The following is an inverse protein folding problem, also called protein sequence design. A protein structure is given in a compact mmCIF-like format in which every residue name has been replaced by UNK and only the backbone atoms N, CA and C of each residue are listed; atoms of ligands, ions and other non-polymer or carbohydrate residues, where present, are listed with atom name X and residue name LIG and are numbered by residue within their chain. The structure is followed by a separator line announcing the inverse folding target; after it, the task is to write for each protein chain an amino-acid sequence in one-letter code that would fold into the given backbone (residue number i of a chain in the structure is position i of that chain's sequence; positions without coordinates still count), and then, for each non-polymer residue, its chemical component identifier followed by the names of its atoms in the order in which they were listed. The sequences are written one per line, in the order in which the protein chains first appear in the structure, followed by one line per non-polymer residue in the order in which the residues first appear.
data_IF_766067230780
#
_entry.id   IF_766067230780
#
_cell.length_a   1.000
_cell.length_b   1.000
_cell.length_c   1.000
_cell.angle_alpha   90.00
_cell.angle_beta   90.00
_cell.angle_gamma   90.00
#
_symmetry.space_group_name_H-M   'P 1'
#
loop_
_entity.id
_entity.type
_entity.pdbx_description
1 polymer ?
#
# COMPACT_ATOMS: atom_id res chain seq x y z
N UNK A 1 -10.79 -1.45 21.79
CA UNK A 1 -11.77 -1.75 20.49
C UNK A 1 -11.48 -2.79 19.58
N UNK A 2 -12.62 -3.82 19.32
CA UNK A 2 -11.93 -4.92 18.17
C UNK A 2 -13.42 -4.38 17.45
N UNK A 3 -13.20 -5.10 16.09
CA UNK A 3 -14.43 -5.15 14.68
C UNK A 3 -15.36 -5.55 15.31
N UNK A 4 -16.43 -5.60 14.53
CA UNK A 4 -17.85 -6.39 15.17
C UNK A 4 -17.44 -7.46 14.65
N UNK A 5 -17.32 -7.69 13.42
CA UNK A 5 -17.15 -8.94 12.29
C UNK A 5 -15.92 -8.85 11.39
N UNK A 6 -15.03 -10.00 11.35
CA UNK A 6 -13.83 -10.57 10.35
C UNK A 6 -15.19 -10.35 8.80
N UNK A 7 -14.43 -10.10 7.73
CA UNK A 7 -14.86 -10.45 6.78
C UNK A 7 -14.66 -12.06 6.20
N UNK A 8 -15.37 -12.45 6.02
CA UNK A 8 -15.53 -14.40 5.87
C UNK A 8 -15.19 -14.45 4.68
N UNK A 9 -14.49 -15.16 4.70
CA UNK A 9 -13.73 -15.86 3.50
C UNK A 9 -14.79 -16.77 2.66
N UNK A 10 -14.85 -16.78 1.68
CA UNK A 10 -15.78 -17.72 0.91
C UNK A 10 -15.16 -19.28 0.65
N UNK A 11 -15.98 -20.07 1.42
CA UNK A 11 -15.21 -21.66 0.96
C UNK A 11 -15.35 -21.62 -0.28
N UNK A 12 -14.37 -22.25 -0.94
CA UNK A 12 -14.05 -22.33 -2.65
C UNK A 12 -14.79 -24.12 -2.53
N UNK A 13 -15.57 -24.10 -3.10
CA UNK A 13 -16.07 -25.43 -3.39
C UNK A 13 -14.98 -26.42 -4.03
N UNK A 14 -14.17 -26.83 -2.73
CA UNK A 14 -13.65 -28.23 -3.08
C UNK A 14 -14.46 -29.57 -2.57
N UNK A 15 -14.57 -30.19 -3.74
CA UNK A 15 -15.16 -31.29 -3.86
C UNK A 15 -13.54 -32.54 -2.86
N UNK A 16 -14.12 -33.21 -2.23
CA UNK A 16 -13.13 -34.34 -1.10
C UNK A 16 -12.68 -34.88 -1.87
N UNK A 17 -10.76 -35.01 -1.27
CA UNK A 17 -10.84 -36.42 -0.78
C UNK A 17 -9.38 -35.92 0.07
N UNK A 18 -9.61 -36.94 1.06
CA UNK A 18 -7.79 -37.39 2.21
C UNK A 18 -6.42 -36.84 1.96
N UNK A 19 -5.95 -36.26 2.53
CA UNK A 19 -4.75 -37.07 3.30
C UNK A 19 -4.63 -36.01 4.66
N UNK A 20 -4.70 -36.72 5.53
CA UNK A 20 -4.61 -36.22 7.04
C UNK A 20 -3.10 -36.67 7.40
N UNK A 21 -2.79 -35.89 8.35
CA UNK A 21 -1.35 -36.00 8.25
C UNK A 21 0.52 -35.77 7.42
N UNK A 22 0.33 -34.64 7.29
CA UNK A 22 1.74 -33.94 6.98
C UNK A 22 2.10 -32.14 7.74
N UNK A 23 1.42 -32.01 8.02
CA UNK A 23 1.77 -30.42 8.27
C UNK A 23 2.18 -29.93 9.88
N UNK A 24 2.33 -30.75 10.63
CA UNK A 24 2.81 -30.28 12.01
C UNK A 24 3.87 -29.66 11.90
N UNK A 25 4.84 -29.14 10.79
CA UNK A 25 6.14 -28.34 10.97
C UNK A 25 6.07 -26.85 10.30
N UNK A 26 5.46 -26.31 9.88
CA UNK A 26 4.74 -25.02 9.59
C UNK A 26 3.81 -23.97 10.50
N UNK A 27 3.95 -24.48 11.88
CA UNK A 27 3.46 -24.04 12.83
C UNK A 27 4.93 -23.23 13.18
N UNK A 28 4.98 -22.09 13.71
CA UNK A 28 6.14 -21.54 14.46
C UNK A 28 7.22 -20.81 13.05
N UNK A 29 7.08 -19.70 12.37
CA UNK A 29 7.63 -18.17 12.44
C UNK A 29 6.49 -17.23 12.43
N UNK A 30 5.60 -17.35 13.56
CA UNK A 30 4.78 -16.12 13.86
C UNK A 30 5.29 -14.83 14.47
N UNK A 31 6.27 -14.44 13.93
CA UNK A 31 6.95 -12.93 14.30
C UNK A 31 6.80 -12.42 13.23
N UNK A 32 6.01 -11.01 14.00
CA UNK A 32 5.61 -9.83 13.45
C UNK A 32 7.14 -9.26 12.50
N UNK A 33 7.11 -9.59 11.24
CA UNK A 33 8.28 -9.03 10.07
C UNK A 33 9.14 -7.66 10.32
N UNK A 34 8.89 -6.96 11.60
CA UNK A 34 9.53 -5.96 11.71
C UNK A 34 10.92 -5.71 12.16
N UNK A 35 11.85 -5.05 12.47
CA UNK A 35 13.47 -5.11 12.55
C UNK A 35 13.24 -5.12 14.19
N UNK A 36 12.20 -4.27 14.48
CA UNK A 36 12.08 -4.18 16.16
C UNK A 36 11.96 -5.29 17.16
N UNK A 37 11.58 -6.49 16.58
CA UNK A 37 11.19 -8.03 17.18
C UNK A 37 12.71 -8.67 16.99
N UNK A 38 13.87 -8.36 16.64
CA UNK A 38 15.21 -9.22 16.50
C UNK A 38 15.42 -9.22 17.64
N UNK A 39 15.29 -8.25 18.61
CA UNK A 39 16.43 -8.30 19.76
C UNK A 39 15.20 -8.97 20.85
N UNK A 40 14.27 -9.69 20.69
CA UNK A 40 13.30 -10.40 21.85
C UNK A 40 12.32 -9.00 22.27
N UNK A 41 12.66 -7.89 21.50
CA UNK A 41 11.70 -6.57 22.34
C UNK A 41 10.30 -6.88 22.37
N UNK A 42 9.22 -7.02 23.32
CA UNK A 42 7.56 -6.70 23.04
C UNK A 42 7.05 -5.66 23.52
N UNK A 43 6.15 -5.00 22.78
CA UNK A 43 5.50 -4.06 23.81
C UNK A 43 4.87 -4.45 25.07
N UNK A 44 5.07 -3.54 25.87
CA UNK A 44 3.97 -3.65 27.46
C UNK A 44 2.22 -3.99 26.82
N UNK A 45 1.88 -4.61 27.62
CA UNK A 45 0.86 -5.23 27.74
C UNK A 45 -0.58 -3.66 28.12
N UNK A 46 -1.21 -3.59 27.04
CA UNK A 46 -2.10 -2.27 26.96
C UNK A 46 -1.63 -1.10 26.24
N UNK A 47 -0.56 -0.98 25.79
CA UNK A 47 0.46 0.05 24.88
C UNK A 47 0.49 -0.54 24.12
N UNK A 48 0.62 0.44 22.53
CA UNK A 48 1.06 -0.23 21.12
C UNK A 48 2.88 0.91 20.75
N UNK A 49 3.35 0.02 20.13
CA UNK A 49 4.59 0.21 19.47
C UNK A 49 4.62 1.61 18.57
N UNK A 50 5.29 2.45 18.63
CA UNK A 50 5.25 3.98 18.07
C UNK A 50 6.81 3.93 17.72
N UNK A 51 6.63 4.53 16.08
CA UNK A 51 7.92 4.95 15.78
C UNK A 51 8.85 6.28 16.66
N UNK A 52 9.45 6.50 17.34
CA UNK A 52 9.72 7.81 17.87
C UNK A 52 10.24 8.60 16.85
N UNK A 53 9.73 9.96 16.29
CA UNK A 53 10.24 10.76 15.74
C UNK A 53 11.11 11.72 16.17
N UNK A 54 12.53 12.00 15.06
CA UNK A 54 13.53 12.60 15.80
C UNK A 54 13.42 14.65 15.70
N UNK A 55 14.18 15.47 16.15
CA UNK A 55 13.83 16.96 15.64
C UNK A 55 14.47 16.83 13.92
N UNK A 56 15.37 15.89 13.45
CA UNK A 56 15.23 16.05 12.50
C UNK A 56 14.33 16.16 11.20
N UNK A 57 13.51 14.69 11.69
CA UNK A 57 12.92 14.30 10.92
C UNK A 57 11.59 15.50 10.71
N UNK A 58 11.11 16.09 11.86
CA UNK A 58 10.30 17.80 11.91
C UNK A 58 10.83 18.64 10.67
N UNK A 59 12.55 18.53 11.16
CA UNK A 59 13.00 19.91 10.63
C UNK A 59 13.04 19.94 8.63
N UNK A 60 12.73 18.22 8.53
CA UNK A 60 12.82 18.30 6.83
C UNK A 60 11.17 18.59 6.58
N UNK A 61 10.39 18.22 7.20
CA UNK A 61 9.25 18.41 6.62
C UNK A 61 8.81 19.76 6.69
N UNK A 62 9.79 21.13 6.70
CA UNK A 62 9.90 22.74 7.40
C UNK A 62 9.15 23.19 8.57
N UNK A 63 7.73 22.39 9.11
CA UNK A 63 6.81 23.00 10.31
C UNK A 63 6.52 21.69 10.97
N UNK A 64 6.23 22.26 12.13
CA UNK A 64 5.42 20.91 12.89
C UNK A 64 3.44 20.60 12.81
N UNK A 65 3.35 21.88 11.50
CA UNK A 65 2.44 21.83 11.02
C UNK A 65 1.69 20.97 9.63
N UNK A 66 2.89 20.74 9.21
CA UNK A 66 3.28 20.29 7.59
C UNK A 66 3.81 18.88 8.14
N UNK A 67 4.08 18.47 9.21
CA UNK A 67 4.94 16.92 9.72
C UNK A 67 3.55 16.38 9.59
N UNK A 68 4.30 14.91 8.71
CA UNK A 68 3.00 14.34 8.64
C UNK A 68 1.67 14.17 7.74
N UNK A 69 2.01 15.48 6.93
CA UNK A 69 1.15 15.73 5.67
C UNK A 69 1.11 15.43 4.69
N UNK A 70 0.65 15.16 3.25
CA UNK A 70 1.02 15.46 2.06
C UNK A 70 1.64 16.49 2.13
N UNK A 71 2.46 16.97 1.24
CA UNK A 71 2.52 19.04 0.36
C UNK A 71 2.36 18.82 -0.75
N UNK A 72 1.53 19.75 -1.16
CA UNK A 72 1.13 20.44 -2.63
C UNK A 72 1.87 20.96 -3.33
N UNK A 73 2.76 20.38 -4.00
CA UNK A 73 4.18 20.93 -4.66
C UNK A 73 3.18 20.86 -6.64
N UNK A 74 2.54 21.74 -6.34
CA UNK A 74 2.07 22.18 -7.82
C UNK A 74 3.79 22.42 -8.71
N UNK A 75 4.04 21.35 -9.38
CA UNK A 75 4.84 21.25 -10.06
C UNK A 75 4.19 21.41 -11.33
N UNK A 76 4.21 22.63 -12.43
CA UNK A 76 3.29 22.54 -13.89
C UNK A 76 4.09 22.22 -14.70
N UNK A 77 3.78 20.36 -14.70
CA UNK A 77 3.85 19.70 -15.90
C UNK A 77 2.76 19.76 -16.87
N UNK A 78 3.21 19.74 -18.39
CA UNK A 78 1.96 19.65 -19.18
C UNK A 78 1.67 18.12 -19.49
N UNK A 79 -0.15 18.51 -19.08
CA UNK A 79 -0.97 17.03 -18.96
C UNK A 79 -0.78 16.84 -20.78
N UNK A 80 -0.60 15.09 -20.60
CA UNK A 80 -1.38 14.09 -21.44
C UNK A 80 -3.00 14.75 -21.82
N UNK A 81 -3.53 14.02 -22.40
CA UNK A 81 -5.23 14.17 -22.47
C UNK A 81 -5.79 12.71 -21.95
N UNK A 82 -4.88 11.56 -22.22
CA UNK A 82 -5.69 10.17 -22.24
C UNK A 82 -5.06 9.30 -21.65
N UNK A 83 -4.79 9.75 -20.37
CA UNK A 83 -4.83 8.51 -19.20
C UNK A 83 -5.86 8.94 -17.81
N UNK A 84 -6.38 8.03 -17.17
CA UNK A 84 -7.55 7.52 -16.37
C UNK A 84 -7.35 8.78 -15.22
N UNK A 85 -8.18 9.23 -14.62
CA UNK A 85 -7.81 10.56 -13.67
C UNK A 85 -7.19 10.22 -12.47
N UNK A 86 -5.94 9.62 -12.70
CA UNK A 86 -4.80 9.60 -11.94
C UNK A 86 -3.96 11.15 -11.73
N UNK A 87 -4.13 11.51 -10.72
CA UNK A 87 -3.25 13.05 -10.63
C UNK A 87 -2.00 12.94 -11.43
N UNK A 88 -2.09 13.26 -12.53
CA UNK A 88 -0.53 13.21 -13.47
C UNK A 88 -0.57 14.19 -13.93
N UNK A 89 -0.09 15.08 -12.83
CA UNK A 89 0.45 16.73 -12.71
C UNK A 89 1.14 17.19 -11.46
N UNK A 90 2.07 16.71 -10.63
CA UNK A 90 2.65 16.87 -9.59
C UNK A 90 4.22 15.94 -9.72
N UNK A 91 4.58 15.76 -10.89
CA UNK A 91 5.94 14.81 -10.79
C UNK A 91 5.35 12.91 -9.96
N UNK A 92 4.19 13.00 -9.97
CA UNK A 92 4.44 11.51 -9.57
C UNK A 92 3.55 10.30 -10.69
N UNK A 93 4.51 9.15 -10.87
CA UNK A 93 4.06 8.13 -11.96
C UNK A 93 3.74 6.94 -10.74
N UNK A 94 2.99 6.13 -11.45
CA UNK A 94 2.26 4.99 -11.43
C UNK A 94 2.32 3.79 -12.32
N UNK A 95 2.64 2.30 -11.60
CA UNK A 95 1.62 1.42 -12.32
C UNK A 95 0.99 0.66 -11.22
N UNK A 96 -0.48 0.78 -11.53
CA UNK A 96 -1.13 0.40 -11.01
C UNK A 96 -2.40 -0.45 -11.71
N UNK A 97 -3.07 -1.66 -10.96
CA UNK A 97 -4.33 -2.29 -11.12
C UNK A 97 -5.49 -1.68 -10.17
N UNK A 98 -6.60 -1.53 -11.41
CA UNK A 98 -7.84 -1.56 -10.36
C UNK A 98 -8.82 -2.07 -11.12
N UNK A 99 -10.02 -1.95 -10.20
CA UNK A 99 -11.27 -2.30 -10.34
C UNK A 99 -12.40 -1.85 -11.06
N UNK A 100 -12.89 -2.11 -11.79
CA UNK A 100 -14.17 -0.96 -12.59
C UNK A 100 -14.74 -0.20 -11.56
N UNK A 101 -14.88 1.10 -11.98
CA UNK A 101 -15.61 2.31 -11.00
C UNK A 101 -17.09 2.10 -10.89
N UNK A 102 -17.10 0.88 -10.81
CA UNK A 102 -19.26 0.52 -10.74
C UNK A 102 -19.69 -0.19 -9.69
N UNK A 103 -18.63 -0.49 -8.72
CA UNK A 103 -18.72 -2.15 -8.04
C UNK A 103 -18.83 -1.55 -6.74
N UNK A 104 -19.83 -1.49 -5.99
CA UNK A 104 -19.61 -1.27 -4.17
C UNK A 104 -18.71 -2.23 -3.57
N UNK A 105 -17.57 -1.55 -2.94
CA UNK A 105 -16.41 -2.02 -2.42
C UNK A 105 -16.74 -1.80 -0.91
N UNK A 106 -16.49 -2.80 0.06
CA UNK A 106 -16.36 -2.65 1.17
C UNK A 106 -15.00 -2.97 1.67
N UNK A 107 -13.85 -2.96 0.85
CA UNK A 107 -12.91 -3.43 1.39
C UNK A 107 -12.06 -3.94 0.09
N UNK A 108 -10.50 -4.20 0.90
CA UNK A 108 -9.48 -4.88 -0.37
C UNK A 108 -8.68 -5.66 0.57
N UNK A 109 -8.01 -6.83 0.13
CA UNK A 109 -7.10 -7.73 0.54
C UNK A 109 -6.18 -7.97 -0.49
N UNK A 110 -4.86 -7.85 -0.52
CA UNK A 110 -4.03 -8.08 -1.19
C UNK A 110 -2.47 -8.80 -0.86
N UNK A 111 -1.57 -9.38 -1.38
CA UNK A 111 -0.34 -9.40 -0.91
C UNK A 111 1.04 -9.26 -1.68
N UNK A 112 1.48 -8.21 -1.18
CA UNK A 112 2.52 -7.49 -1.76
C UNK A 112 4.14 -7.62 -1.19
N UNK A 113 5.00 -8.10 -2.33
CA UNK A 113 5.86 -8.47 -1.57
C UNK A 113 6.92 -6.97 -1.72
N UNK A 114 8.37 -7.13 -0.84
CA UNK A 114 8.42 -6.48 -0.18
C UNK A 114 9.99 -6.28 -0.92
N UNK A 115 10.53 -4.74 -1.10
CA UNK A 115 11.57 -4.37 -1.59
C UNK A 115 12.33 -2.94 -1.01
N UNK A 116 13.74 -2.90 -1.42
CA UNK A 116 14.27 -1.74 -0.72
C UNK A 116 15.15 -0.79 -2.44
N UNK A 117 13.96 -0.25 -3.16
CA UNK A 117 14.24 0.64 -4.38
C UNK A 117 14.86 1.85 -3.57
N UNK A 118 15.94 1.96 -5.05
CA UNK A 118 16.83 2.97 -4.86
C UNK A 118 16.01 4.07 -4.72
N UNK A 119 16.25 5.08 -4.15
CA UNK A 119 15.38 6.68 -4.32
C UNK A 119 16.67 7.54 -4.87
N UNK A 120 16.69 8.58 -5.68
CA UNK A 120 17.82 8.83 -6.25
C UNK A 120 17.86 10.71 -5.55
N UNK A 121 16.58 11.15 -5.06
CA UNK A 121 16.49 12.59 -4.59
C UNK A 121 15.80 12.50 -3.29
N UNK A 122 16.40 12.74 -2.21
CA UNK A 122 15.48 12.35 -0.56
C UNK A 122 14.27 12.94 -0.89
N UNK A 123 13.67 14.13 -1.42
CA UNK A 123 12.29 14.25 -1.47
C UNK A 123 11.60 13.47 -2.30
N UNK A 124 11.77 12.54 -3.10
CA UNK A 124 11.08 11.23 -3.86
C UNK A 124 11.27 10.08 -2.67
N UNK A 125 10.05 9.47 -3.05
CA UNK A 125 9.82 8.20 -2.41
C UNK A 125 9.31 7.68 -3.78
N UNK A 126 9.61 6.03 -3.04
CA UNK A 126 9.04 4.89 -4.27
C UNK A 126 8.18 4.03 -3.11
N UNK A 127 6.59 3.90 -3.31
CA UNK A 127 5.60 2.67 -2.18
C UNK A 127 4.80 1.56 -3.41
N UNK A 128 4.35 0.70 -2.64
CA UNK A 128 3.69 -0.23 -2.71
C UNK A 128 2.27 -0.85 -1.98
N UNK A 129 1.52 0.42 -2.63
CA UNK A 129 0.38 -0.01 -1.64
C UNK A 129 -1.58 -0.72 -2.27
N UNK A 130 -2.34 -0.76 -1.17
CA UNK A 130 -3.35 -0.64 -1.37
C UNK A 130 -4.31 0.75 -1.33
N UNK A 131 -4.68 1.60 -2.51
CA UNK A 131 -5.84 2.76 -2.18
C UNK A 131 -7.38 2.17 -2.08
N UNK A 132 -8.07 2.47 -0.83
CA UNK A 132 -9.79 2.19 -0.99
C UNK A 132 -10.41 3.86 -1.31
N UNK A 133 -10.77 4.00 -2.26
CA UNK A 133 -10.39 4.99 -2.89
C UNK A 133 -12.91 5.24 -2.95
N UNK A 134 -13.56 6.33 -3.01
CA UNK A 134 -14.35 6.77 -3.13
C UNK A 134 -14.80 8.37 -3.29
N UNK A 135 -15.63 9.10 -3.85
CA UNK A 135 -15.35 10.40 -4.03
C UNK A 135 -15.01 10.17 -5.55
N UNK A 136 -14.85 11.88 -6.43
CA UNK A 136 -14.43 12.32 -7.67
C UNK A 136 -12.52 12.32 -7.60
N UNK A 137 -11.95 12.36 -8.65
CA UNK A 137 -10.67 12.94 -8.59
C UNK A 137 -10.45 13.73 -9.16
N UNK A 138 -11.78 14.55 -9.86
CA UNK A 138 -12.00 15.77 -10.29
C UNK A 138 -12.42 16.74 -9.01
N UNK A 139 -11.50 17.15 -8.42
CA UNK A 139 -11.70 18.53 -7.58
C UNK A 139 -11.67 17.60 -5.77
N UNK A 140 -12.36 18.32 -5.38
CA UNK A 140 -11.92 18.29 -3.66
C UNK A 140 -12.34 17.19 -3.03
N UNK A 141 -13.16 16.31 -3.17
CA UNK A 141 -13.79 15.50 -3.02
C UNK A 141 -13.54 13.61 -2.59
N UNK A 142 -12.12 13.57 -3.28
CA UNK A 142 -11.65 11.91 -2.93
C UNK A 142 -11.76 11.51 -1.50
N UNK A 143 -12.05 10.22 -1.09
CA UNK A 143 -11.35 9.92 0.22
C UNK A 143 -11.05 8.98 -0.45
N UNK A 144 -9.71 8.49 -0.14
CA UNK A 144 -8.69 7.86 0.10
C UNK A 144 -8.31 7.49 1.67
N UNK A 145 -8.03 5.96 1.81
CA UNK A 145 -7.27 5.25 2.53
C UNK A 145 -6.09 4.23 1.77
N UNK A 146 -5.47 4.55 2.46
CA UNK A 146 -3.75 3.86 1.32
C UNK A 146 -2.97 2.98 2.79
N UNK A 147 -2.80 1.72 2.41
CA UNK A 147 -2.12 1.15 3.10
C UNK A 147 -1.03 0.20 2.26
N UNK A 148 -0.05 0.19 2.53
CA UNK A 148 1.18 -0.49 1.99
C UNK A 148 2.93 -0.81 2.44
N UNK A 149 3.72 -1.02 1.66
CA UNK A 149 4.89 -0.59 1.91
C UNK A 149 5.90 0.84 1.38
N UNK A 150 6.74 1.88 2.06
CA UNK A 150 7.05 2.53 1.12
C UNK A 150 8.52 3.12 1.34
N UNK A 151 9.53 2.93 0.51
CA UNK A 151 10.89 3.79 0.86
C UNK A 151 10.40 5.56 0.80
N UNK A 152 10.90 6.34 1.98
CA UNK A 152 10.54 8.05 1.73
C UNK A 152 11.87 8.18 2.51
N UNK A 153 13.22 8.88 2.36
CA UNK A 153 13.93 9.23 2.85
C UNK A 153 13.38 10.58 3.75
N UNK A 154 12.68 11.22 3.15
CA UNK A 154 12.43 12.73 3.45
C UNK A 154 10.97 12.37 4.95
N UNK A 155 10.67 11.53 4.77
CA UNK A 155 9.81 11.12 6.00
C UNK A 155 10.15 10.40 7.09
N UNK A 156 11.28 9.65 6.71
CA UNK A 156 11.74 8.74 7.73
C UNK A 156 13.08 8.67 8.11
N UNK A 157 14.13 10.15 6.99
CA UNK A 157 15.32 9.95 7.56
C UNK A 157 16.66 8.72 7.36
N UNK A 158 15.95 7.77 6.45
CA UNK A 158 16.65 6.77 6.01
C UNK A 158 15.93 6.08 4.69
N UNK A 159 16.57 5.50 4.13
CA UNK A 159 16.19 4.53 2.46
C UNK A 159 15.37 3.16 3.18
N UNK A 160 14.82 3.17 3.99
CA UNK A 160 14.54 1.44 4.31
C UNK A 160 12.78 1.31 4.38
N UNK A 161 12.73 0.11 3.59
CA UNK A 161 10.84 -0.18 3.27
C UNK A 161 10.36 -0.30 4.72
N UNK A 162 9.45 0.82 4.73
CA UNK A 162 8.77 0.62 6.17
C UNK A 162 6.95 0.43 5.56
N UNK A 163 6.48 -0.47 6.58
CA UNK A 163 5.08 0.17 6.83
C UNK A 163 4.62 0.84 7.15
N UNK A 164 3.51 1.41 6.38
CA UNK A 164 2.87 2.73 6.41
C UNK A 164 1.47 3.28 6.16
N UNK A 165 0.73 4.02 6.50
CA UNK A 165 -0.52 3.77 6.28
C UNK A 165 -0.68 5.27 6.20
N UNK A 166 -1.66 6.08 4.98
CA UNK A 166 -2.32 7.21 5.09
C UNK A 166 -3.52 7.55 4.97
N UNK A 167 -4.36 8.56 4.83
CA UNK A 167 -6.02 8.67 4.70
C UNK A 167 -5.84 10.19 4.28
N UNK A 168 -6.90 10.42 3.69
CA UNK A 168 -7.49 11.91 3.02
C UNK A 168 -9.06 11.69 3.10
N UNK A 169 -9.58 12.96 3.18
CA UNK A 169 -11.22 12.82 2.90
C UNK A 169 -11.35 14.02 2.04
N UNK A 170 -10.39 14.91 1.43
CA UNK A 170 -10.75 15.86 0.84
C UNK A 170 -9.36 16.09 -0.27
N UNK A 171 -9.42 14.98 -1.13
CA UNK A 171 -8.49 14.78 -1.85
C UNK A 171 -7.22 15.01 -1.80
N UNK A 172 -6.46 15.14 -0.29
CA UNK A 172 -5.32 15.62 -0.29
C UNK A 172 -4.77 17.13 0.27
N UNK A 173 -5.96 17.59 0.07
CA UNK A 173 -6.03 19.44 0.39
C UNK A 173 -5.78 19.89 1.66
N UNK A 174 -6.41 19.24 2.69
CA UNK A 174 -5.94 20.00 4.49
C UNK A 174 -6.07 19.08 4.98
N UNK A 175 -7.01 17.71 4.81
CA UNK A 175 -7.39 16.66 5.61
C UNK A 175 -6.04 15.51 5.15
N UNK A 176 -5.64 14.89 6.09
CA UNK A 176 -5.13 13.31 5.89
C UNK A 176 -3.83 13.36 6.86
N UNK A 177 -2.97 12.12 7.05
CA UNK A 177 -1.84 11.93 7.38
C UNK A 177 -0.90 10.36 7.56
N UNK A 178 -0.15 10.93 7.48
CA UNK A 178 0.83 9.38 7.51
C UNK A 178 0.81 8.94 8.36
N UNK A 179 0.70 7.78 9.20
CA UNK A 179 0.87 6.85 10.17
C UNK A 179 0.11 7.52 11.08
N UNK A 180 1.28 7.92 12.57
CA UNK A 180 0.74 8.42 13.58
C UNK A 180 0.79 9.51 13.81
N UNK A 181 1.47 10.35 12.88
CA UNK A 181 2.01 11.20 12.75
C UNK A 181 1.02 13.08 13.54
N UNK A 182 -0.07 12.71 12.87
CA UNK A 182 -1.29 13.17 13.55
C UNK A 182 -2.75 12.71 13.69
N UNK A 183 -3.46 13.20 14.07
CA UNK A 183 -4.77 12.14 14.45
C UNK A 183 -5.53 11.24 13.07
N UNK A 184 -6.17 10.54 13.34
CA UNK A 184 -6.95 9.99 12.24
C UNK A 184 -6.67 7.87 12.11
N UNK A 185 -5.90 7.29 12.43
CA UNK A 185 -5.75 5.88 12.41
C UNK A 185 -5.28 5.96 13.78
N UNK A 186 -5.97 4.85 14.55
CA UNK A 186 -6.08 4.09 15.40
C UNK A 186 -5.18 3.03 15.97
N UNK A 187 -4.08 2.93 16.25
CA UNK A 187 -3.56 1.50 16.25
C UNK A 187 -3.82 0.68 17.60
N UNK A 188 -4.22 -0.61 17.16
CA UNK A 188 -4.74 -1.10 18.54
C UNK A 188 -3.75 -2.49 18.98
N UNK A 189 -2.78 -2.80 18.21
CA UNK A 189 -1.91 -3.99 18.22
C UNK A 189 -0.89 -3.88 18.91
N UNK A 190 0.30 -4.08 19.51
CA UNK A 190 1.13 -4.36 20.66
C UNK A 190 2.39 -4.99 19.72
N UNK A 191 2.20 -5.47 18.71
CA UNK A 191 3.17 -6.55 17.90
C UNK A 191 3.48 -5.58 16.44
N UNK A 192 2.50 -5.03 15.80
CA UNK A 192 3.17 -4.24 14.06
C UNK A 192 3.17 -2.87 14.71
N UNK A 193 4.26 -2.32 14.56
CA UNK A 193 4.41 -0.73 14.72
C UNK A 193 4.31 -0.01 13.13
N UNK A 194 3.12 1.00 13.20
CA UNK A 194 2.81 1.60 11.97
C UNK A 194 4.62 2.59 11.86
N UNK A 195 4.94 2.80 10.44
CA UNK A 195 5.98 3.55 9.67
C UNK A 195 7.10 2.52 10.56
N UNK A 196 7.33 1.61 11.46
CA UNK A 196 8.54 0.78 11.59
C UNK A 196 9.01 -0.54 9.87
N UNK A 197 10.24 -0.59 10.09
CA UNK A 197 10.99 -0.81 8.83
C UNK A 197 10.46 -2.61 8.90
N UNK A 198 10.70 -2.80 7.25
CA UNK A 198 9.91 -4.59 6.98
C UNK A 198 11.16 -5.14 7.28
N UNK A 199 11.69 -6.69 7.32
CA UNK A 199 12.65 -7.42 7.49
C UNK A 199 12.24 -8.70 7.62
N UNK A 200 12.07 -9.63 6.73
CA UNK A 200 13.51 -9.28 5.40
C UNK A 200 12.40 -9.22 4.31
N UNK A 201 13.47 -8.53 3.37
CA UNK A 201 12.98 -8.14 1.98
C UNK A 201 13.66 -9.13 0.92
N UNK A 202 12.93 -8.50 -0.22
CA UNK A 202 12.95 -9.47 -1.38
C UNK A 202 14.39 -8.74 -1.86
N UNK A 203 14.99 -10.17 -3.05
CA UNK A 203 16.00 -10.03 -3.56
C UNK A 203 16.30 -10.47 -5.24
N UNK A 204 16.86 -9.40 -5.79
CA UNK A 204 17.25 -10.23 -7.32
C UNK A 204 17.60 -11.84 -7.47
N UNK A 205 16.82 -12.59 -8.30
CA UNK A 205 16.75 -13.99 -8.52
C UNK A 205 16.96 -14.84 -7.26
N UNK A 206 16.84 -14.30 -5.94
CA UNK A 206 16.71 -14.68 -4.52
C UNK A 206 15.28 -15.10 -3.99
N UNK A 207 15.63 -15.03 -2.39
CA UNK A 207 14.49 -15.05 -1.61
C UNK A 207 13.68 -14.06 -1.76
N UNK A 208 11.96 -14.29 -1.60
CA UNK A 208 11.15 -13.23 -1.89
C UNK A 208 10.23 -13.86 -1.01
N UNK A 209 10.19 -12.19 -0.27
CA UNK A 209 9.28 -11.99 0.99
C UNK A 209 7.96 -10.61 0.87
N UNK A 210 7.07 -11.51 1.44
CA UNK A 210 5.53 -10.25 1.04
C UNK A 210 5.16 -10.28 2.20
N UNK A 211 4.14 -9.40 2.68
CA UNK A 211 2.98 -8.80 2.92
C UNK A 211 1.66 -8.70 2.64
N UNK A 212 1.14 -9.41 3.59
CA UNK A 212 -0.44 -9.51 3.26
C UNK A 212 -1.38 -8.27 4.18
N UNK A 213 -1.68 -7.58 3.06
CA UNK A 213 -2.73 -6.57 3.74
C UNK A 213 -4.22 -6.83 3.52
N UNK A 214 -5.14 -6.41 4.90
CA UNK A 214 -6.31 -6.06 4.82
C UNK A 214 -6.82 -4.70 5.24
N UNK A 215 -7.66 -4.32 3.75
CA UNK A 215 -8.56 -2.94 4.55
C UNK A 215 -10.35 -3.19 4.37
N UNK A 216 -10.77 -3.13 5.67
CA UNK A 216 -12.38 -3.37 5.51
C UNK A 216 -13.26 -2.61 6.09
N UNK A 217 -14.04 -2.07 6.07
CA UNK A 217 -15.31 -1.42 6.75
C UNK A 217 -16.14 -2.26 7.70
N UNK A 218 -16.05 -2.07 8.87
CA UNK A 218 -17.08 -2.46 9.67
C UNK A 218 -18.28 -2.24 9.30
N UNK A 219 -19.23 -3.42 9.54
CA UNK A 219 -20.98 -3.61 8.92
C UNK A 219 -21.68 -2.96 9.94
N UNK A 220 -21.47 -3.33 11.06
CA UNK A 220 -21.99 -2.32 12.41
C UNK A 220 -21.32 -0.90 12.61
N UNK A 221 -20.07 -0.83 13.34
CA UNK A 221 -19.33 0.00 13.74
C UNK A 221 -19.17 1.24 12.32
N UNK A 222 -19.19 0.80 11.19
CA UNK A 222 -18.65 1.66 10.25
C UNK A 222 -17.57 2.34 10.04
N UNK A 223 -16.42 1.90 11.00
CA UNK A 223 -15.01 1.73 10.81
C UNK A 223 -13.74 1.22 9.89
N UNK A 224 -13.42 1.80 9.47
CA UNK A 224 -12.26 1.08 8.64
C UNK A 224 -11.11 0.33 9.12
N UNK A 225 -11.20 -0.95 9.30
CA UNK A 225 -10.16 -1.69 10.15
C UNK A 225 -9.15 -1.82 9.14
N UNK A 226 -7.45 -1.92 9.56
CA UNK A 226 -6.44 -2.31 8.72
C UNK A 226 -6.29 -3.93 9.73
N UNK A 227 -5.55 -4.81 8.93
CA UNK A 227 -5.03 -5.90 9.42
C UNK A 227 -4.16 -5.80 8.73
N UNK A 228 -3.08 -7.14 9.09
CA UNK A 228 -1.71 -7.54 8.50
C UNK A 228 -1.69 -8.85 8.40
N UNK A 229 -0.88 -9.48 7.37
CA UNK A 229 -0.85 -11.17 7.36
C UNK A 229 -2.39 -11.84 7.34
N UNK A 230 -2.28 -13.07 7.81
CA UNK A 230 -3.89 -13.78 8.35
C UNK A 230 -4.97 -12.75 9.18
N UNK A 231 -4.19 -12.60 10.67
CA UNK A 231 -5.22 -12.57 11.03
C UNK A 231 -4.89 -11.26 12.50
N UNK A 232 -3.82 -10.82 11.88
CA UNK A 232 -3.74 -9.19 13.26
C UNK A 232 -4.18 -8.36 12.46
N UNK A 233 -5.21 -8.18 13.41
CA UNK A 233 -5.84 -6.63 13.47
C UNK A 233 -4.30 -5.49 13.97
N UNK A 234 -4.63 -4.73 13.32
CA UNK A 234 -3.54 -3.41 13.42
C UNK A 234 -4.19 -1.75 14.18
N UNK A 235 -5.17 -1.41 13.67
CA UNK A 235 -5.58 -0.81 14.29
C UNK A 235 -7.19 -0.06 12.98
N UNK A 236 -7.58 1.15 13.22
CA UNK A 236 -8.49 1.48 12.56
C UNK A 236 -8.55 2.69 12.00
N UNK A 237 -9.30 3.32 10.81
CA UNK A 237 -9.86 4.43 10.90
C UNK A 237 -11.23 5.04 11.37
N UNK A 238 -11.50 5.73 12.22
CA UNK A 238 -12.95 5.96 12.59
C UNK A 238 -13.62 6.24 11.28
N UNK A 239 -15.45 6.57 11.31
CA UNK A 239 -15.90 6.22 10.19
C UNK A 239 -16.29 7.92 10.18
N UNK A 240 -16.06 8.88 10.91
CA UNK A 240 -16.46 9.96 11.37
C UNK A 240 -15.36 10.90 10.70
N UNK A 241 -14.35 10.46 10.21
CA UNK A 241 -13.15 10.92 9.10
C UNK A 241 -13.41 11.02 7.73
N UNK A 242 -14.75 10.09 7.40
CA UNK A 242 -14.85 10.40 5.51
C UNK A 242 -16.10 10.40 5.40
N UNK A 243 -16.61 11.05 4.21
CA UNK A 243 -18.08 11.50 3.49
C UNK A 243 -18.07 10.43 2.86
N UNK A 244 -17.62 10.27 1.47
CA UNK A 244 -17.79 9.33 1.00
C UNK A 244 -17.03 7.77 1.24
N UNK A 245 -16.56 7.62 1.91
CA UNK A 245 -16.19 5.94 2.62
C UNK A 245 -16.74 6.01 3.56
N UNK A 246 -17.86 6.73 4.62
CA UNK A 246 -18.56 6.85 5.57
C UNK A 246 -19.33 5.55 4.76
N UNK A 247 -19.87 5.58 3.61
CA UNK A 247 -20.94 4.15 2.86
C UNK A 247 -20.59 3.24 2.10
N UNK A 248 -19.64 3.74 1.32
CA UNK A 248 -18.48 2.30 0.04
C UNK A 248 -17.75 2.86 -0.10
N UNK A 249 -16.52 2.05 -0.60
CA UNK A 249 -15.81 2.09 -1.48
C UNK A 249 -15.72 1.88 -3.21
N UNK A 250 -15.88 3.01 -3.97
CA UNK A 250 -16.29 2.78 -5.54
C UNK A 250 -15.32 2.51 -6.59
N UNK A 251 -13.63 2.39 -5.73
CA UNK A 251 -12.62 1.62 -6.54
C UNK A 251 -11.80 1.39 -5.60
N UNK A 252 -10.77 -0.01 -5.88
CA UNK A 252 -9.51 -0.31 -5.60
C UNK A 252 -8.55 -0.05 -6.35
N UNK A 253 -7.32 0.27 -5.51
CA UNK A 253 -6.40 0.52 -6.58
C UNK A 253 -5.16 -0.45 -5.81
N UNK A 254 -4.53 -1.11 -6.79
CA UNK A 254 -3.01 -1.76 -6.15
C UNK A 254 -1.93 -1.73 -6.65
N UNK A 255 -0.65 -1.39 -6.37
CA UNK A 255 0.52 -1.05 -7.59
C UNK A 255 1.48 0.18 -6.67
N UNK A 256 1.87 0.38 -7.37
CA UNK A 256 3.29 1.46 -6.79
C UNK A 256 2.85 2.64 -7.65
N UNK A 257 3.95 3.84 -6.65
CA UNK A 257 3.93 5.10 -6.87
C UNK A 257 5.23 5.80 -6.51
N UNK A 258 5.83 6.32 -7.80
CA UNK A 258 6.92 7.36 -7.02
C UNK A 258 6.93 8.50 -7.50
N UNK A 259 7.94 9.60 -6.98
CA UNK A 259 7.71 11.02 -7.43
C UNK A 259 8.54 10.87 -8.02
N UNK A 260 9.03 11.21 -9.68
CA UNK A 260 10.08 11.84 -10.02
C UNK A 260 10.03 13.25 -10.25
N UNK A 261 11.26 13.93 -9.45
CA UNK A 261 11.11 15.57 -9.63
C UNK A 261 12.37 16.46 -10.64
N UNK A 262 12.48 15.22 -11.37
CA UNK A 262 13.36 15.86 -12.33
C UNK A 262 14.48 17.11 -12.15
N UNK A 263 14.87 16.84 -11.19
CA UNK A 263 15.94 17.83 -10.57
C UNK A 263 16.86 18.03 -11.14
N UNK A 264 17.19 17.29 -12.52
CA UNK A 264 18.62 18.08 -13.18
C UNK A 264 17.78 18.27 -14.87
N UNK A 265 16.67 18.23 -15.01
CA UNK A 265 15.82 18.27 -16.04
C UNK A 265 15.23 17.18 -16.72
N UNK A 266 15.98 16.01 -16.34
CA UNK A 266 16.04 14.07 -16.61
C UNK A 266 14.87 13.46 -15.87
N UNK A 267 14.51 12.58 -15.92
CA UNK A 267 14.34 11.61 -15.60
C UNK A 267 15.07 10.77 -14.25
N UNK A 268 14.51 10.56 -12.66
CA UNK A 268 15.30 10.24 -12.01
C UNK A 268 15.65 8.90 -12.47
N UNK A 269 16.70 8.22 -11.89
CA UNK A 269 16.51 6.67 -11.78
C UNK A 269 15.87 6.41 -10.24
N UNK A 270 14.75 7.06 -9.56
CA UNK A 270 14.44 6.71 -8.53
C UNK A 270 13.34 5.35 -9.05
N UNK A 271 14.06 3.88 -8.07
CA UNK A 271 13.16 2.74 -9.10
C UNK A 271 12.03 2.63 -8.24
N UNK A 272 10.75 2.00 -8.98
CA UNK A 272 9.75 1.48 -8.56
C UNK A 272 9.95 0.14 -8.09
N UNK A 273 9.70 -0.25 -6.79
CA UNK A 273 9.01 -1.68 -6.55
C UNK A 273 10.42 -2.19 -6.23
N UNK A 274 10.92 -3.23 -7.26
CA UNK A 274 12.28 -3.97 -7.36
C UNK A 274 13.35 -3.12 -8.29
N UNK A 275 12.98 -1.82 -9.02
CA UNK A 275 13.82 -1.25 -9.70
C UNK A 275 13.83 -2.17 -11.45
N UNK A 276 12.52 -3.06 -11.54
CA UNK A 276 12.89 -4.05 -12.62
C UNK A 276 11.12 -4.03 -13.48
N UNK A 277 11.05 -3.91 -14.70
CA UNK A 277 10.08 -4.46 -15.55
C UNK A 277 9.13 -5.21 -15.27
N UNK A 278 7.65 -5.02 -15.44
CA UNK A 278 6.90 -6.14 -15.40
C UNK A 278 7.18 -7.89 -16.03
N UNK A 279 8.21 -7.66 -17.28
CA UNK A 279 8.31 -8.89 -17.91
C UNK A 279 9.64 -9.67 -17.39
N UNK A 280 10.02 -9.00 -16.57
CA UNK A 280 11.36 -9.91 -15.42
C UNK A 280 10.33 -11.10 -14.74
N UNK A 281 9.05 -10.87 -13.89
CA UNK A 281 8.13 -11.97 -13.36
C UNK A 281 8.79 -11.74 -12.22
N UNK A 282 8.45 -13.29 -11.63
CA UNK A 282 8.97 -13.63 -10.37
C UNK A 282 10.13 -13.90 -10.20
N UNK A 283 10.80 -13.10 -8.10
CA UNK A 283 11.65 -13.27 -8.01
C UNK A 283 12.59 -12.12 -8.63
N UNK A 284 12.29 -11.29 -9.83
CA UNK A 284 12.97 -10.01 -10.02
C UNK A 284 12.05 -8.56 -10.11
N UNK A 285 11.24 -8.90 -10.88
CA UNK A 285 10.11 -7.86 -10.61
C UNK A 285 9.13 -8.20 -9.26
N UNK A 286 8.38 -6.96 -9.05
CA UNK A 286 7.80 -6.74 -8.07
C UNK A 286 6.38 -7.08 -8.20
N UNK A 287 5.43 -7.66 -7.36
CA UNK A 287 4.50 -8.17 -7.59
C UNK A 287 3.09 -7.87 -6.28
N UNK A 288 2.02 -8.33 -7.03
CA UNK A 288 0.86 -8.14 -5.90
C UNK A 288 0.22 -10.07 -6.49
N UNK A 289 0.02 -10.24 -5.18
CA UNK A 289 -0.75 -11.67 -5.88
C UNK A 289 -2.17 -11.88 -4.77
N UNK A 290 -3.16 -12.76 -4.72
CA UNK A 290 -4.20 -12.85 -4.43
C UNK A 290 -5.04 -11.88 -3.98
N UNK A 291 -4.85 -11.12 -4.99
CA UNK A 291 -6.64 -9.71 -5.10
C UNK A 291 -8.08 -10.30 -4.56
N UNK A 292 -8.48 -9.52 -3.42
CA UNK A 292 -9.65 -10.05 -3.25
C UNK A 292 -10.04 -8.17 -2.29
N UNK A 293 -11.56 -8.43 -2.79
CA UNK A 293 -12.17 -7.51 -2.45
C UNK A 293 -13.48 -8.18 -1.47
N UNK A 294 -13.69 -7.32 -0.68
CA UNK A 294 -14.94 -7.02 0.78
C UNK A 294 -16.07 -6.69 -0.40
N UNK A 295 -17.12 -7.87 -0.28
CA UNK A 295 -18.97 -7.99 -0.62
C UNK A 295 -19.70 -7.25 0.45
N UNK A 296 -20.79 -6.22 -0.37
CA UNK A 296 -21.90 -5.86 0.13
C UNK A 296 -22.15 -6.99 1.93
N UNK A 297 -22.13 -8.35 1.93
CA UNK A 297 -22.55 -9.45 2.75
C UNK A 297 -21.12 -9.15 4.02
N UNK A 298 -20.42 -8.66 3.46
CA UNK A 298 -19.27 -8.75 4.36
C UNK A 298 -18.05 -10.20 4.15
N UNK A 299 -17.92 -10.39 2.60
CA UNK A 299 -17.54 -12.11 2.36
C UNK A 299 -16.51 -11.40 1.54
N UNK A 300 -15.27 -12.12 1.43
CA UNK A 300 -14.15 -11.63 0.91
C UNK A 300 -14.21 -13.05 -0.63
N UNK A 301 -14.30 -12.09 -1.81
CA UNK A 301 -13.70 -12.77 -3.13
C UNK A 301 -13.06 -12.00 -4.08
N UNK A 302 -12.20 -13.47 -4.34
CA UNK A 302 -10.91 -13.06 -5.25
C UNK A 302 -11.65 -11.92 -6.80
N UNK A 303 -10.73 -11.21 -6.62
CA UNK A 303 -10.94 -10.29 -7.98
C UNK A 303 -10.40 -11.06 -9.10
N UNK A 304 -11.40 -11.01 -10.27
CA UNK A 304 -11.24 -11.64 -11.48
C UNK A 304 -10.57 -11.02 -12.36
N UNK A 305 -11.27 -10.24 -13.01
CA UNK A 305 -11.13 -8.78 -13.96
C UNK A 305 -10.27 -7.55 -13.26
N UNK A 306 -9.23 -6.90 -13.60
CA UNK A 306 -8.64 -5.76 -13.24
C UNK A 306 -8.41 -5.28 -14.74
N UNK A 307 -8.09 -3.81 -14.50
CA UNK A 307 -7.77 -2.97 -15.77
C UNK A 307 -6.37 -2.65 -15.08
N UNK A 308 -5.45 -2.16 -15.82
CA UNK A 308 -3.97 -1.79 -15.48
C UNK A 308 -3.79 -0.36 -15.94
N UNK A 309 -2.85 -0.21 -15.53
CA UNK A 309 -2.02 1.89 -15.92
C UNK A 309 -1.10 2.27 -15.85
N UNK A 310 -0.06 2.38 -16.69
CA UNK A 310 1.18 2.83 -16.33
C UNK A 310 1.36 4.64 -17.21
N UNK A 311 1.42 5.90 -16.66
CA UNK A 311 1.63 6.61 -17.56
C UNK A 311 2.94 6.69 -18.40
N UNK A 312 3.85 6.31 -17.79
CA UNK A 312 5.06 6.18 -19.06
C UNK A 312 6.01 4.91 -18.59
N UNK A 313 5.80 3.94 -20.03
CA UNK A 313 5.59 2.43 -19.57
C UNK A 313 7.26 2.21 -19.66
N UNK A 314 7.99 3.01 -20.26
CA UNK A 314 9.31 3.03 -20.72
C UNK A 314 10.38 3.18 -19.49
N UNK A 315 9.69 4.00 -18.59
CA UNK A 315 10.08 4.46 -17.03
C UNK A 315 9.63 3.05 -16.32
N UNK A 316 8.99 2.84 -16.14
CA UNK A 316 7.59 1.60 -15.17
C UNK A 316 6.33 1.38 -16.02
N UNK A 317 6.63 -0.20 -15.88
CA UNK A 317 4.98 -0.79 -16.28
C UNK A 317 4.60 -1.52 -15.49
N UNK A 318 3.57 -2.16 -16.02
CA UNK A 318 2.79 -3.43 -15.50
C UNK A 318 2.08 -4.06 -16.66
N UNK A 319 1.97 -5.64 -15.98
CA UNK A 319 1.54 -6.60 -16.73
C UNK A 319 0.65 -7.72 -15.89
N UNK A 320 -0.28 -8.14 -15.86
CA UNK A 320 -1.67 -8.76 -15.29
C UNK A 320 -1.08 -9.74 -15.81
N UNK A 321 -1.31 -11.28 -14.93
CA UNK A 321 -1.71 -12.58 -15.34
C UNK A 321 -2.67 -12.97 -14.31
N UNK A 322 -2.75 -14.46 -14.91
CA UNK A 322 -3.82 -15.28 -13.47
C UNK A 322 -2.90 -16.51 -13.47
N UNK A 323 -3.00 -17.52 -12.81
CA UNK A 323 -2.86 -18.59 -12.45
C UNK A 323 -3.56 -19.43 -11.48
N UNK A 324 -3.68 -20.81 -10.73
CA UNK A 324 -4.52 -21.74 -9.69
C UNK A 324 -4.08 -21.01 -8.77
N UNK A 325 -2.75 -20.87 -8.14
CA UNK A 325 -2.14 -20.46 -6.98
C UNK A 325 -1.96 -18.87 -6.41
N UNK A 326 -2.43 -17.86 -7.14
CA UNK A 326 -2.13 -16.47 -7.31
C UNK A 326 -3.41 -15.90 -7.27
N UNK A 327 -4.40 -16.70 -7.80
CA UNK A 327 -4.92 -15.89 -8.95
C UNK A 327 -4.83 -14.96 -9.97
N UNK A 328 -5.61 -13.89 -9.94
CA UNK A 328 -5.57 -12.92 -10.62
C UNK A 328 -4.17 -12.10 -9.86
N UNK A 329 -3.31 -11.72 -10.71
CA UNK A 329 -2.17 -11.12 -9.87
C UNK A 329 -1.18 -10.34 -10.94
N UNK A 330 -0.57 -9.13 -10.98
CA UNK A 330 0.49 -8.44 -11.67
C UNK A 330 1.91 -8.54 -11.01
N UNK A 331 2.61 -7.93 -12.31
CA UNK A 331 3.97 -7.90 -11.63
C UNK A 331 4.40 -6.42 -12.45
N UNK A 332 4.56 -5.34 -11.94
CA UNK A 332 5.29 -4.07 -11.95
C UNK A 332 6.09 -3.77 -11.80
N UNK A 333 6.84 -2.54 -12.03
CA UNK A 333 7.95 -1.54 -11.84
C UNK A 333 8.95 -0.99 -12.95
N UNK A 334 9.99 -0.67 -12.67
CA UNK A 334 11.13 0.08 -13.52
C UNK A 334 12.37 0.32 -12.78
N UNK A 335 12.97 0.86 -13.16
CA UNK A 335 14.20 1.17 -13.11
C UNK A 335 14.39 3.25 -13.01
N UNK A 336 13.61 3.34 -13.35
CA UNK A 336 13.17 4.87 -14.13
C UNK A 336 13.94 5.39 -14.96
N UNK A 337 14.51 6.41 -15.06
CA UNK A 337 15.50 7.10 -15.76
C UNK A 337 16.34 5.47 -16.53
N UNK A 338 16.50 5.81 -17.84
CA UNK A 338 16.97 4.56 -19.16
C UNK A 338 16.67 4.98 -20.27
N UNK A 339 17.83 3.96 -21.30
CA UNK A 339 17.85 4.94 -22.41
C UNK A 339 16.35 5.22 -23.22
N UNK A 340 15.54 4.67 -22.95
CA UNK A 340 14.16 4.48 -23.66
C UNK A 340 13.52 5.21 -22.72
N UNK A 341 13.67 6.16 -21.58
CA UNK A 341 13.20 7.15 -20.40
C UNK A 341 14.40 7.67 -19.95
N UNK A 342 14.80 8.94 -21.40
CA UNK A 342 15.86 9.95 -20.30
C UNK A 342 15.39 11.07 -19.36
#
# INVERSE_FOLDING_TARGET
RVPSQMPKMKKALKEDEASSERNNERVIIEGAWQMWHRNGTRCPKGTVPIRRSTEHDVLRAKSLFDFGKKQHRRIPLHRRADAPDVVSGNGHEHAIAYTGSSQEVYGARATINVWDPSIQVVNEFSLSQIWVLSGSFDGSDLNSIEAGWQVSPELYGDSRPRLFTYWTSDSYQATGCYNLLCAGFIQTNSRIAIGAAISPISTYAGNQFDITILIWKDPKLGNWWMGFGENLLVGYWPAELFTHLADHATMVEWGGEVVNSRANGEHTSTQMGSGHFAEDGFGKASYFRNLEIVDSDNSLSSVRDISILAENTNCYNIKNSYNNEWGTHFYYGGPGRNPQCP
#
